data_IF_741212260662
#
_entry.id   IF_741212260662
#
_cell.length_a   1.000
_cell.length_b   1.000
_cell.length_c   1.000
_cell.angle_alpha   90.00
_cell.angle_beta   90.00
_cell.angle_gamma   90.00
#
_symmetry.space_group_name_H-M   'P 1'
#
loop_
_entity.id
_entity.type
_entity.pdbx_description
1 polymer ?
#
# COMPACT_ATOMS: atom_id res chain seq x y z
N UNK A 1 -31.22 7.08 11.00
CA UNK A 1 -29.74 7.50 11.35
C UNK A 1 -28.89 6.53 10.45
N UNK A 2 -28.08 7.29 9.68
CA UNK A 2 -27.22 6.46 9.35
C UNK A 2 -26.00 6.48 10.37
N UNK A 3 -25.71 4.80 10.77
CA UNK A 3 -24.60 4.68 11.36
C UNK A 3 -23.32 4.91 10.55
N UNK A 4 -22.58 5.73 10.67
CA UNK A 4 -21.46 6.35 9.34
C UNK A 4 -20.57 4.98 10.40
N UNK A 5 -19.96 3.81 9.94
CA UNK A 5 -19.03 2.96 10.29
C UNK A 5 -17.62 4.11 10.28
N UNK A 6 -17.99 4.11 11.79
CA UNK A 6 -16.57 5.00 11.81
C UNK A 6 -15.44 3.93 11.55
N UNK A 7 -13.94 4.91 10.41
CA UNK A 7 -12.97 3.89 10.27
C UNK A 7 -12.51 4.19 9.75
N UNK A 8 -11.03 3.85 9.97
CA UNK A 8 -9.67 4.93 9.52
C UNK A 8 -9.62 5.56 8.14
N UNK A 9 -9.34 6.44 7.58
CA UNK A 9 -9.04 6.72 6.30
C UNK A 9 -7.79 5.77 5.84
N UNK A 10 -7.70 5.32 4.80
CA UNK A 10 -6.86 4.02 4.08
C UNK A 10 -6.34 4.71 2.80
N UNK A 11 -5.05 4.82 2.80
CA UNK A 11 -4.54 5.59 1.62
C UNK A 11 -3.23 4.26 1.48
N UNK A 12 -3.38 3.76 -0.08
CA UNK A 12 -2.47 2.98 -0.59
C UNK A 12 -1.54 3.95 -1.43
N UNK A 13 0.05 3.07 -1.73
CA UNK A 13 1.06 4.00 -2.29
C UNK A 13 2.16 2.51 -2.86
N UNK A 14 1.40 2.16 -4.10
CA UNK A 14 2.51 1.18 -5.02
C UNK A 14 3.00 1.40 -6.56
N UNK A 15 4.01 0.83 -6.90
CA UNK A 15 4.42 0.74 -8.39
C UNK A 15 3.32 0.04 -9.39
N UNK A 16 3.30 -0.01 -10.48
CA UNK A 16 2.68 -0.50 -11.56
C UNK A 16 2.94 -0.77 -12.68
N UNK A 17 3.29 -1.73 -13.52
CA UNK A 17 3.65 -1.69 -15.08
C UNK A 17 2.49 -1.39 -15.57
N UNK A 18 2.84 -0.93 -17.11
CA UNK A 18 2.24 -0.46 -17.99
C UNK A 18 1.09 -1.65 -17.99
N UNK A 19 1.17 -3.18 -17.66
CA UNK A 19 0.38 -4.03 -18.29
C UNK A 19 -0.62 -4.42 -16.59
N UNK A 20 -0.12 -3.85 -15.79
CA UNK A 20 -0.82 -4.11 -14.75
C UNK A 20 -0.31 -5.04 -13.37
N UNK A 21 1.13 -5.22 -13.59
CA UNK A 21 1.92 -5.94 -12.55
C UNK A 21 2.52 -5.02 -11.44
N UNK A 22 2.15 -5.60 -10.27
CA UNK A 22 2.71 -4.67 -8.94
C UNK A 22 4.49 -5.62 -9.06
N UNK A 23 4.50 -6.98 -9.05
CA UNK A 23 5.47 -7.81 -8.68
C UNK A 23 5.96 -8.70 -9.96
N UNK A 24 7.05 -9.16 -10.75
CA UNK A 24 6.97 -10.05 -11.53
C UNK A 24 7.20 -10.97 -11.31
N UNK A 25 7.60 -12.57 -11.69
CA UNK A 25 7.36 -14.35 -11.38
C UNK A 25 8.13 -14.50 -9.76
N UNK A 26 7.23 -14.65 -9.05
CA UNK A 26 8.13 -15.31 -7.90
C UNK A 26 8.29 -13.74 -6.77
N UNK A 27 7.63 -12.42 -7.13
CA UNK A 27 7.29 -11.63 -6.46
C UNK A 27 9.03 -10.69 -6.72
N UNK A 28 9.14 -10.92 -7.98
CA UNK A 28 10.55 -10.33 -8.36
C UNK A 28 10.45 -8.34 -8.89
N UNK A 29 10.94 -8.15 -7.74
CA UNK A 29 10.93 -5.86 -7.80
C UNK A 29 12.14 -5.99 -8.65
N UNK A 30 13.15 -6.55 -9.40
CA UNK A 30 14.78 -5.90 -10.04
C UNK A 30 13.80 -4.70 -11.15
N UNK A 31 12.56 -4.65 -11.49
CA UNK A 31 12.38 -4.11 -12.32
C UNK A 31 12.05 -2.61 -12.18
N UNK A 32 11.91 -2.41 -10.93
CA UNK A 32 11.90 -0.84 -10.45
C UNK A 32 13.47 -0.57 -9.94
N UNK A 33 14.58 -0.94 -9.73
CA UNK A 33 15.39 -0.64 -9.84
C UNK A 33 15.92 0.33 -10.39
N UNK A 34 16.17 0.57 -12.11
CA UNK A 34 15.86 2.17 -12.78
C UNK A 34 15.40 3.29 -12.45
N UNK A 35 13.98 3.25 -11.43
CA UNK A 35 13.16 4.53 -11.08
C UNK A 35 12.99 5.04 -9.94
N UNK A 36 14.03 4.23 -9.05
CA UNK A 36 14.07 5.05 -7.39
C UNK A 36 14.75 5.77 -7.48
N UNK A 37 15.07 6.60 -8.54
CA UNK A 37 15.99 8.06 -8.27
C UNK A 37 14.94 9.35 -7.57
N UNK A 38 13.78 9.30 -7.73
CA UNK A 38 12.73 10.23 -7.29
C UNK A 38 12.97 10.33 -5.60
N UNK A 39 13.13 11.27 -5.39
CA UNK A 39 13.24 11.80 -3.85
C UNK A 39 11.49 11.24 -2.97
N UNK A 40 11.38 11.54 -1.81
CA UNK A 40 10.20 10.96 -0.96
C UNK A 40 9.69 12.08 -1.09
N UNK A 41 9.97 13.41 -1.20
CA UNK A 41 9.14 14.63 -1.53
C UNK A 41 8.18 14.35 -3.04
N UNK A 42 9.11 14.73 -3.89
CA UNK A 42 8.41 14.41 -5.49
C UNK A 42 7.67 13.40 -5.49
N UNK A 43 7.56 12.14 -4.82
CA UNK A 43 6.74 11.12 -5.00
C UNK A 43 5.47 11.01 -3.75
N UNK A 44 5.70 12.18 -3.22
CA UNK A 44 4.65 12.11 -2.17
C UNK A 44 4.57 10.97 -1.13
N UNK A 45 5.20 10.57 -0.70
CA UNK A 45 5.73 9.49 0.67
C UNK A 45 6.20 10.44 1.57
N UNK A 46 6.75 11.61 2.06
CA UNK A 46 7.17 12.12 2.88
C UNK A 46 5.41 12.89 3.16
N UNK A 47 4.71 13.43 2.55
CA UNK A 47 3.17 13.12 2.95
C UNK A 47 2.51 12.62 3.17
N UNK A 48 2.53 11.18 3.07
CA UNK A 48 1.62 10.13 3.94
C UNK A 48 2.62 9.79 4.74
N UNK A 49 3.41 9.33 4.93
CA UNK A 49 4.47 8.90 6.17
C UNK A 49 3.68 10.96 6.67
N UNK A 50 4.15 11.69 7.10
CA UNK A 50 3.46 12.23 7.84
C UNK A 50 2.23 12.28 8.24
N UNK A 51 1.33 11.79 7.43
CA UNK A 51 0.03 11.79 8.01
C UNK A 51 -0.70 10.63 8.25
N UNK A 52 -0.27 9.67 7.62
CA UNK A 52 -0.45 8.23 8.29
C UNK A 52 -0.02 7.84 9.67
N UNK A 53 -0.89 7.73 10.65
CA UNK A 53 -0.64 7.46 11.71
C UNK A 53 -0.16 5.36 12.24
N UNK A 54 -0.91 5.00 11.42
CA UNK A 54 -0.64 3.37 11.46
C UNK A 54 -0.26 2.67 9.93
N UNK A 55 0.72 1.67 10.41
CA UNK A 55 1.00 0.92 8.90
C UNK A 55 0.62 -0.10 9.12
N UNK A 56 -0.28 -1.01 8.31
CA UNK A 56 -1.08 -1.98 7.80
C UNK A 56 -0.02 -2.98 6.57
N UNK A 57 0.44 -4.19 6.47
CA UNK A 57 1.01 -5.07 5.75
C UNK A 57 0.66 -6.27 5.62
N UNK A 58 0.74 -7.13 5.28
CA UNK A 58 0.98 -8.53 4.89
C UNK A 58 2.12 -9.13 5.13
N UNK A 59 2.30 -10.27 5.24
CA UNK A 59 3.66 -10.97 6.08
C UNK A 59 4.77 -10.55 5.11
N UNK A 60 4.39 -11.07 3.32
CA UNK A 60 5.40 -10.91 2.86
C UNK A 60 6.25 -9.84 2.67
N UNK A 61 5.44 -8.21 2.42
CA UNK A 61 5.91 -7.30 2.97
C UNK A 61 6.68 -7.32 3.85
N UNK A 62 6.45 -7.67 5.25
CA UNK A 62 6.96 -7.17 6.54
C UNK A 62 8.09 -7.74 6.70
N UNK A 63 8.44 -9.28 5.56
CA UNK A 63 9.75 -9.83 6.01
C UNK A 63 10.50 -9.14 5.25
N UNK A 64 10.21 -8.89 3.85
CA UNK A 64 11.22 -7.82 2.82
C UNK A 64 11.56 -6.86 3.94
N UNK A 65 10.88 -5.81 4.10
CA UNK A 65 10.94 -4.21 4.93
C UNK A 65 12.01 -4.92 6.41
N UNK A 66 11.46 -5.87 7.23
CA UNK A 66 12.38 -6.25 8.31
C UNK A 66 13.41 -6.68 8.20
N UNK A 67 13.88 -6.76 6.69
CA UNK A 67 15.74 -7.23 6.54
C UNK A 67 16.32 -6.56 5.69
N UNK A 68 15.56 -5.21 5.99
CA UNK A 68 16.26 -3.93 5.24
C UNK A 68 17.27 -3.67 6.69
N UNK A 69 18.48 -2.87 6.01
CA UNK A 69 19.65 -2.26 7.11
C UNK A 69 19.00 -1.66 8.49
N UNK A 70 18.07 -0.78 7.77
CA UNK A 70 17.60 0.76 8.62
C UNK A 70 16.09 -0.29 8.70
N UNK A 71 15.77 0.50 9.70
CA UNK A 71 14.13 0.01 9.96
C UNK A 71 13.44 1.47 9.07
N UNK A 72 12.36 1.56 8.01
CA UNK A 72 12.40 2.58 7.27
C UNK A 72 10.92 3.24 8.14
N UNK A 73 10.33 2.91 8.99
CA UNK A 73 8.98 3.26 9.39
C UNK A 73 8.92 4.09 10.68
N UNK A 74 10.26 4.12 11.44
CA UNK A 74 10.65 4.88 12.49
C UNK A 74 9.59 4.60 13.68
N UNK A 75 8.62 4.84 14.49
CA UNK A 75 8.25 4.64 15.63
C UNK A 75 7.10 3.99 15.53
N UNK A 76 6.20 4.25 13.82
CA UNK A 76 4.90 4.53 13.79
C UNK A 76 4.52 2.45 13.96
N UNK A 77 3.10 2.97 14.67
CA UNK A 77 2.78 1.22 14.69
C UNK A 77 2.42 1.01 13.69
N UNK A 78 3.02 -0.30 13.60
CA UNK A 78 2.85 -1.44 12.58
C UNK A 78 1.95 -2.63 12.71
N UNK A 79 1.11 -3.00 12.07
CA UNK A 79 -0.06 -4.28 12.24
C UNK A 79 0.43 -4.86 11.24
N UNK A 80 0.80 -6.22 11.44
CA UNK A 80 1.00 -7.08 10.28
C UNK A 80 0.12 -8.38 10.00
N UNK A 81 -0.82 -8.45 9.16
CA UNK A 81 -1.69 -9.50 9.03
C UNK A 81 -0.72 -10.84 8.58
N UNK A 82 -1.06 -11.64 9.50
CA UNK A 82 -0.21 -13.04 9.04
C UNK A 82 -1.11 -14.32 10.13
N UNK A 83 -1.41 -15.53 9.18
CA UNK A 83 -1.00 -16.64 10.20
C UNK A 83 -0.21 -17.37 10.32
N UNK A 84 1.31 -17.18 10.22
CA UNK A 84 2.70 -17.76 10.51
C UNK A 84 3.11 -16.59 11.47
N UNK A 85 4.14 -17.60 12.65
CA UNK A 85 4.23 -16.91 13.70
C UNK A 85 5.72 -16.43 13.66
N UNK A 86 6.40 -15.40 14.47
CA UNK A 86 7.08 -14.04 13.85
C UNK A 86 7.56 -13.68 15.24
N UNK A 87 8.84 -13.22 15.42
CA UNK A 87 9.64 -12.93 16.63
C UNK A 87 8.59 -11.59 16.85
N UNK A 88 8.95 -11.19 18.41
CA UNK A 88 8.57 -9.72 18.57
C UNK A 88 9.51 -8.69 18.11
N UNK A 89 8.56 -7.72 18.26
CA UNK A 89 9.22 -6.15 17.72
C UNK A 89 8.81 -5.11 18.05
N UNK A 90 9.58 -4.37 18.89
CA UNK A 90 8.55 -3.15 19.41
C UNK A 90 8.23 -1.98 18.15
N UNK A 91 6.66 -1.98 18.45
CA UNK A 91 5.65 -0.87 17.39
C UNK A 91 5.13 -2.09 16.80
N UNK A 92 5.47 -3.72 16.44
CA UNK A 92 4.74 -4.02 15.43
C UNK A 92 4.34 -5.34 16.10
N UNK A 93 3.07 -5.13 15.64
CA UNK A 93 1.42 -6.05 16.27
C UNK A 93 1.35 -7.24 15.40
N UNK A 94 1.15 -8.67 15.53
CA UNK A 94 1.00 -9.13 14.24
C UNK A 94 -0.46 -9.95 14.76
N UNK A 95 -1.34 -10.06 13.64
CA UNK A 95 -2.42 -10.12 14.00
C UNK A 95 -2.94 -11.41 12.86
N UNK A 96 -3.98 -11.75 12.97
CA UNK A 96 -4.77 -12.93 12.22
C UNK A 96 -6.04 -12.64 11.64
N UNK A 97 -6.31 -12.87 10.19
CA UNK A 97 -8.20 -12.64 10.03
C UNK A 97 -7.62 -11.79 8.71
N UNK A 98 -8.65 -10.92 8.55
CA UNK A 98 -9.30 -10.03 7.76
C UNK A 98 -8.71 -8.30 7.79
N UNK A 99 -9.08 -7.66 7.28
CA UNK A 99 -8.94 -5.79 7.71
C UNK A 99 -9.26 -5.80 8.02
N UNK A 100 -9.47 -5.81 9.77
CA UNK A 100 -10.41 -5.50 10.89
C UNK A 100 -10.18 -3.99 11.20
N UNK A 101 -10.86 -2.88 10.30
CA UNK A 101 -10.68 -1.61 10.10
C UNK A 101 -11.41 -0.66 11.48
N UNK A 102 -12.61 -1.74 11.88
CA UNK A 102 -13.28 -1.06 13.14
C UNK A 102 -12.50 -1.23 14.24
N UNK A 103 -11.79 -2.48 14.55
CA UNK A 103 -10.87 -2.44 15.51
C UNK A 103 -9.40 -1.64 15.61
N UNK A 104 -8.88 -1.28 14.54
CA UNK A 104 -8.37 -0.52 14.34
C UNK A 104 -8.66 1.31 14.74
N UNK A 105 -9.67 1.54 14.30
CA UNK A 105 -10.10 2.74 14.48
C UNK A 105 -10.25 2.82 16.73
N UNK A 106 -11.18 1.72 16.97
CA UNK A 106 -11.37 1.73 18.13
C UNK A 106 -9.90 2.02 19.34
N UNK A 107 -8.83 1.47 18.34
CA UNK A 107 -7.88 1.20 18.63
C UNK A 107 -6.92 2.85 18.53
N UNK A 108 -7.81 3.85 18.13
CA UNK A 108 -6.89 4.60 18.18
C UNK A 108 -6.72 5.52 16.54
N UNK A 109 -6.42 4.30 15.63
CA UNK A 109 -5.81 5.02 14.27
C UNK A 109 -7.12 5.11 13.49
N UNK A 110 -6.76 6.68 12.71
CA UNK A 110 -7.45 7.58 11.90
C UNK A 110 -7.19 7.39 10.80
N UNK A 111 -5.78 7.21 10.31
CA UNK A 111 -5.30 7.37 9.08
C UNK A 111 -4.31 5.97 8.89
N UNK A 112 -4.90 4.83 7.94
CA UNK A 112 -3.93 3.89 7.29
C UNK A 112 -2.86 3.86 6.63
N UNK A 113 -1.69 3.81 6.14
CA UNK A 113 -0.72 3.32 4.85
C UNK A 113 -0.62 1.51 5.13
N UNK A 114 -1.55 1.66 3.92
CA UNK A 114 -1.67 -0.16 3.51
C UNK A 114 -0.74 -0.05 2.00
N UNK A 115 0.13 -1.15 3.18
CA UNK A 115 1.49 -1.39 2.37
C UNK A 115 1.02 -3.35 1.75
N UNK A 116 1.79 -3.56 0.66
CA UNK A 116 1.81 -4.78 -0.46
C UNK A 116 0.56 -4.62 -1.19
N UNK A 117 0.78 -5.48 -2.21
CA UNK A 117 -0.13 -5.96 -3.19
C UNK A 117 -1.29 -6.62 -2.82
N UNK A 118 -0.82 -7.90 -2.45
CA UNK A 118 -2.04 -8.33 -1.07
C UNK A 118 -3.27 -7.57 -0.93
N UNK A 119 -2.38 -6.95 0.13
CA UNK A 119 -3.47 -6.21 1.15
C UNK A 119 -4.44 -4.89 0.46
N UNK A 120 -3.42 -4.30 -0.80
CA UNK A 120 -4.16 -3.10 -1.59
C UNK A 120 -5.47 -4.08 -2.03
N UNK A 121 -5.27 -4.79 -2.88
CA UNK A 121 -6.29 -5.56 -3.74
C UNK A 121 -7.25 -6.05 -2.55
N UNK A 122 -7.26 -6.40 -1.65
CA UNK A 122 -7.75 -6.74 -0.95
C UNK A 122 -9.00 -5.61 -0.51
N UNK A 123 -8.09 -4.47 -0.10
CA UNK A 123 -8.37 -3.59 0.45
C UNK A 123 -9.40 -2.49 -0.89
N UNK A 124 -9.07 -2.97 -2.17
CA UNK A 124 -9.76 -2.40 -3.60
C UNK A 124 -11.19 -3.26 -3.55
N UNK A 125 -10.94 -4.68 -3.34
CA UNK A 125 -12.27 -5.48 -3.44
C UNK A 125 -12.91 -5.35 -2.44
N UNK A 126 -12.69 -4.87 -1.40
CA UNK A 126 -13.74 -4.62 -0.40
C UNK A 126 -14.06 -3.22 0.09
N UNK A 127 -13.70 -2.05 -1.12
CA UNK A 127 -14.23 -1.07 -1.19
C UNK A 127 -13.50 -0.11 0.13
N UNK A 128 -12.22 -0.27 0.38
CA UNK A 128 -11.99 0.05 1.73
C UNK A 128 -11.12 1.21 1.74
N UNK A 129 -10.46 1.78 0.71
CA UNK A 129 -9.37 2.28 0.12
C UNK A 129 -9.80 3.75 -0.83
N UNK A 130 -9.46 4.64 0.22
CA UNK A 130 -10.08 5.92 0.25
C UNK A 130 -9.14 6.70 -0.62
N UNK A 131 -7.75 6.40 -0.63
CA UNK A 131 -6.82 7.20 -1.70
C UNK A 131 -6.00 6.12 -2.49
N UNK A 132 -5.85 6.35 -3.80
CA UNK A 132 -4.78 4.99 -4.59
C UNK A 132 -3.76 5.78 -4.62
N UNK A 133 -2.37 5.90 -4.78
CA UNK A 133 -1.60 6.41 -5.16
C UNK A 133 -1.29 5.47 -6.53
N UNK A 134 -1.22 5.48 -7.31
CA UNK A 134 -0.38 4.71 -8.43
C UNK A 134 0.53 4.99 -8.87
N UNK A 135 2.25 4.57 -9.39
CA UNK A 135 3.30 5.27 -9.89
C UNK A 135 3.40 4.05 -11.30
N UNK A 136 2.64 4.55 -12.17
CA UNK A 136 2.71 3.76 -13.70
C UNK A 136 4.24 3.91 -14.36
N UNK A 137 4.85 2.84 -14.27
CA UNK A 137 6.28 2.60 -14.55
C UNK A 137 6.21 2.10 -16.57
N UNK A 138 6.94 2.95 -17.18
CA UNK A 138 6.92 2.61 -18.38
C UNK A 138 7.52 1.03 -18.75
N UNK A 139 7.11 0.19 -18.37
CA UNK A 139 7.77 -1.34 -18.70
C UNK A 139 6.72 -1.85 -18.63
N UNK A 140 6.79 -3.22 -19.61
CA UNK A 140 5.57 -4.02 -19.70
C UNK A 140 6.60 -5.59 -18.78
N UNK A 141 5.36 -6.44 -17.99
CA UNK A 141 6.67 -7.33 -17.86
C UNK A 141 5.97 -8.97 -18.07
N UNK A 142 4.48 -8.96 -18.90
CA UNK A 142 4.20 -10.15 -19.83
C UNK A 142 3.55 -11.05 -18.77
N UNK A 143 3.92 -10.71 -17.47
CA UNK A 143 3.35 -11.81 -16.06
C UNK A 143 3.93 -11.46 -14.95
N UNK A 144 3.63 -12.08 -14.10
CA UNK A 144 3.58 -12.23 -12.51
C UNK A 144 2.66 -11.99 -11.47
N UNK A 145 2.76 -10.69 -10.66
CA UNK A 145 1.31 -10.30 -9.65
C UNK A 145 0.78 -9.42 -10.20
N UNK A 146 -0.54 -9.47 -10.45
CA UNK A 146 -1.33 -8.69 -10.73
C UNK A 146 -1.73 -7.45 -9.73
N UNK A 147 -2.38 -6.21 -9.74
CA UNK A 147 -2.68 -5.97 -8.61
C UNK A 147 -4.55 -5.82 -8.89
N UNK A 148 -5.05 -5.58 -10.12
CA UNK A 148 -6.20 -6.00 -10.16
C UNK A 148 -6.40 -7.28 -11.13
N UNK A 149 -7.52 -8.37 -10.31
CA UNK A 149 -7.69 -9.88 -10.77
C UNK A 149 -9.35 -9.16 -11.45
N UNK A 150 -9.76 -8.44 -11.16
CA UNK A 150 -11.37 -8.63 -11.85
C UNK A 150 -11.69 -7.17 -11.60
N UNK A 151 -13.34 -6.70 -11.65
CA UNK A 151 -13.93 -5.22 -11.91
C UNK A 151 -13.69 -4.80 -10.61
N UNK A 152 -13.71 -4.31 -9.51
CA UNK A 152 -13.55 -3.43 -8.80
C UNK A 152 -15.42 -3.05 -8.25
N UNK A 153 -15.55 -3.10 -7.34
CA UNK A 153 -16.77 -2.68 -6.79
C UNK A 153 -17.27 -1.71 -6.93
N UNK A 154 -15.86 -0.38 -6.52
CA UNK A 154 -16.19 0.96 -7.04
C UNK A 154 -15.46 1.30 -8.06
N UNK A 155 -15.62 2.33 -8.51
CA UNK A 155 -14.88 2.75 -9.93
C UNK A 155 -13.24 3.46 -9.25
N UNK A 156 -12.47 3.99 -9.70
CA UNK A 156 -11.70 4.75 -9.51
C UNK A 156 -11.65 6.33 -10.50
N UNK A 157 -12.11 7.08 -9.74
CA UNK A 157 -11.57 8.78 -11.11
C UNK A 157 -10.13 9.28 -10.35
N UNK A 158 -9.36 9.84 -10.83
CA UNK A 158 -7.97 10.30 -11.14
C UNK A 158 -8.55 11.26 -10.59
N UNK A 159 -7.75 12.53 -9.82
CA UNK A 159 -7.84 13.88 -8.92
C UNK A 159 -6.36 13.99 -9.17
N UNK A 160 -5.61 13.90 -9.52
CA UNK A 160 -4.62 14.40 -9.81
C UNK A 160 -3.07 13.47 -10.72
N UNK A 161 -2.58 13.97 -11.52
CA UNK A 161 -0.99 13.33 -12.09
C UNK A 161 -0.45 14.28 -12.22
N UNK A 162 0.96 13.49 -12.45
CA UNK A 162 2.57 14.23 -12.48
C UNK A 162 3.15 12.77 -13.24
N UNK A 163 4.10 13.87 -14.17
CA UNK A 163 5.34 13.08 -14.22
C UNK A 163 6.75 13.25 -13.76
N UNK A 164 7.29 12.36 -13.18
CA UNK A 164 8.85 12.03 -12.27
C UNK A 164 9.17 12.37 -12.81
N UNK A 165 10.94 13.42 -12.58
CA UNK A 165 12.03 13.32 -12.82
C UNK A 165 12.57 11.93 -13.94
N UNK A 166 11.93 11.05 -13.19
CA UNK A 166 12.83 9.45 -13.39
C UNK A 166 12.03 8.84 -14.69
N UNK A 167 11.00 9.56 -14.71
CA UNK A 167 9.96 9.06 -15.91
C UNK A 167 8.87 8.02 -15.31
N UNK A 168 8.65 8.04 -14.41
CA UNK A 168 7.01 7.39 -13.72
C UNK A 168 6.11 8.14 -13.89
N UNK A 169 5.09 8.36 -14.14
CA UNK A 169 3.91 8.44 -13.84
C UNK A 169 2.70 8.49 -12.69
N UNK A 170 3.08 9.73 -11.87
CA UNK A 170 2.21 9.43 -10.62
C UNK A 170 0.69 9.88 -10.92
N UNK A 171 -0.78 8.82 -10.20
CA UNK A 171 -1.96 9.10 -10.27
C UNK A 171 -2.04 8.48 -9.22
N UNK A 172 -2.90 9.85 -8.37
CA UNK A 172 -3.88 9.74 -7.45
C UNK A 172 -5.39 9.55 -8.10
N UNK A 173 -6.32 8.44 -7.42
CA UNK A 173 -7.43 7.77 -7.56
C UNK A 173 -7.58 7.93 -6.26
N UNK A 174 -9.22 8.46 -5.84
CA UNK A 174 -10.32 8.47 -5.20
C UNK A 174 -11.48 7.21 -6.11
N UNK A 175 -11.98 6.76 -5.01
CA UNK A 175 -13.28 5.67 -5.39
C UNK A 175 -14.02 7.16 -5.88
N UNK A 176 -14.76 6.27 -7.04
CA UNK A 176 -16.14 7.24 -8.09
C UNK A 176 -17.06 7.46 -7.12
#
# INVERSE_FOLDING_TARGET
>A
MSTELRRPRVSAFLALSLDGFIAGEGGDLAWLAPYGGDGPEETGYSALMASADTLLMGRNTYDIVSAFPEWPYGDKPLVVLTHRPADPRPRVSFRQGALALDELWQGGSRHLYLDGGELVRQGLQGALVDELTLFWVPVTLGGGIPLFTGPLPAGLRPVSSAVLPSGLVRVIYHPA
#
